data_IF_317039501915
#
_entry.id   IF_317039501915
#
_cell.length_a   1.000
_cell.length_b   1.000
_cell.length_c   1.000
_cell.angle_alpha   90.00
_cell.angle_beta   90.00
_cell.angle_gamma   90.00
#
_symmetry.space_group_name_H-M   'P 1'
#
loop_
_entity.id
_entity.type
_entity.pdbx_description
1 polymer ?
#
# COMPACT_ATOMS: atom_id res chain seq x y z
N UNK A 1 -38.19 12.54 26.11
CA UNK A 1 -37.00 12.61 25.26
C UNK A 1 -36.80 13.20 23.96
N UNK A 2 -36.55 14.20 23.78
CA UNK A 2 -36.77 15.26 22.58
C UNK A 2 -35.80 14.99 21.01
N UNK A 3 -36.04 14.11 20.03
CA UNK A 3 -35.46 14.14 19.20
C UNK A 3 -34.84 15.51 18.67
N UNK A 4 -34.02 16.01 18.91
CA UNK A 4 -33.10 17.21 18.00
C UNK A 4 -33.09 16.73 16.74
N UNK A 5 -34.06 16.55 15.46
CA UNK A 5 -33.69 17.30 14.55
C UNK A 5 -32.06 18.04 13.58
N UNK A 6 -31.27 17.47 12.76
CA UNK A 6 -30.33 18.60 12.55
C UNK A 6 -30.86 19.62 12.02
N UNK A 7 -30.11 21.08 12.07
CA UNK A 7 -30.51 22.03 11.27
C UNK A 7 -29.95 21.88 9.69
N UNK A 8 -30.52 22.30 9.08
CA UNK A 8 -30.67 21.93 7.35
C UNK A 8 -29.14 23.00 6.96
N UNK A 9 -28.52 22.23 6.02
CA UNK A 9 -27.37 22.71 5.97
C UNK A 9 -26.99 23.90 5.07
N UNK A 10 -26.71 25.38 5.72
CA UNK A 10 -26.38 26.29 4.84
C UNK A 10 -25.05 26.34 4.75
N UNK A 11 -24.52 25.76 3.51
CA UNK A 11 -23.73 26.60 2.24
C UNK A 11 -22.41 27.21 3.12
N UNK A 12 -21.90 26.76 3.96
CA UNK A 12 -20.92 27.36 4.31
C UNK A 12 -19.54 25.90 4.36
N UNK A 13 -18.84 26.09 3.34
CA UNK A 13 -17.80 24.79 2.88
C UNK A 13 -16.90 24.65 3.92
N UNK A 14 -17.26 24.33 5.06
CA UNK A 14 -16.48 23.59 6.09
C UNK A 14 -16.47 22.08 5.75
N UNK A 15 -15.31 21.69 5.96
CA UNK A 15 -14.22 20.54 5.80
C UNK A 15 -14.67 19.80 6.67
N UNK A 16 -16.25 18.86 6.86
CA UNK A 16 -16.64 17.96 8.12
C UNK A 16 -15.65 16.58 8.19
N UNK A 17 -14.63 16.95 8.82
CA UNK A 17 -14.07 15.37 9.21
C UNK A 17 -15.00 14.99 10.02
N UNK A 18 -15.97 14.33 9.73
CA UNK A 18 -16.58 12.95 10.51
C UNK A 18 -15.94 12.31 11.97
N UNK A 19 -16.27 12.64 12.60
CA UNK A 19 -15.46 12.30 13.86
C UNK A 19 -16.02 10.43 13.64
N UNK A 20 -14.98 9.41 13.98
CA UNK A 20 -15.66 7.88 13.89
C UNK A 20 -16.14 7.87 14.78
N UNK A 21 -18.13 7.63 14.56
CA UNK A 21 -18.68 6.82 16.17
C UNK A 21 -17.41 5.90 15.94
N UNK A 22 -17.76 6.07 17.71
CA UNK A 22 -17.56 4.86 18.35
C UNK A 22 -18.42 4.29 18.79
N UNK A 23 -18.54 3.02 18.36
CA UNK A 23 -19.58 1.79 18.85
C UNK A 23 -19.18 1.46 20.13
N UNK A 24 -19.49 1.66 21.34
CA UNK A 24 -18.93 1.15 22.68
C UNK A 24 -19.71 -0.01 23.02
N UNK A 25 -19.21 -0.69 22.59
CA UNK A 25 -19.72 -2.19 22.65
C UNK A 25 -19.22 -2.38 23.99
N UNK A 26 -19.99 -2.01 24.71
CA UNK A 26 -19.65 -2.44 26.42
C UNK A 26 -19.88 -3.80 26.50
N UNK A 27 -18.76 -4.76 26.48
CA UNK A 27 -18.91 -6.38 26.89
C UNK A 27 -17.72 -6.19 27.92
N UNK A 28 -18.32 -7.12 28.61
CA UNK A 28 -18.17 -7.33 30.30
C UNK A 28 -16.49 -7.85 30.16
N UNK A 29 -15.55 -7.40 31.03
CA UNK A 29 -14.19 -7.21 30.84
C UNK A 29 -14.05 -9.10 31.66
N UNK A 30 -13.07 -9.95 31.36
CA UNK A 30 -12.52 -11.32 31.82
C UNK A 30 -11.42 -10.85 32.67
N UNK A 31 -11.11 -11.83 33.46
CA UNK A 31 -9.92 -11.50 34.82
C UNK A 31 -8.74 -11.10 34.42
N UNK A 32 -7.83 -10.50 34.94
CA UNK A 32 -6.93 -9.86 34.44
C UNK A 32 -5.50 -10.57 34.11
N UNK A 33 -5.10 -11.26 33.09
CA UNK A 33 -3.77 -11.47 32.44
C UNK A 33 -3.20 -10.25 32.54
N UNK A 34 -1.57 -10.66 33.03
CA UNK A 34 -0.51 -10.25 33.04
C UNK A 34 -0.58 -9.65 31.97
N UNK A 35 -0.34 -8.14 32.00
CA UNK A 35 -0.23 -7.33 31.00
C UNK A 35 1.14 -7.40 30.07
N UNK A 36 1.22 -8.12 29.32
CA UNK A 36 2.03 -7.85 27.93
C UNK A 36 2.09 -6.33 28.08
N UNK A 37 3.00 -5.65 28.18
CA UNK A 37 3.33 -3.93 27.44
C UNK A 37 2.98 -4.02 26.65
N UNK A 38 1.59 -3.28 25.80
CA UNK A 38 1.34 -3.66 24.56
C UNK A 38 1.62 -2.37 24.58
N UNK A 39 2.13 -2.00 23.39
CA UNK A 39 2.67 -0.56 22.57
C UNK A 39 1.18 0.41 22.84
N UNK A 40 1.70 1.79 23.29
CA UNK A 40 0.07 2.87 23.34
C UNK A 40 -0.13 2.78 21.91
N UNK A 41 -1.35 2.17 22.07
CA UNK A 41 -2.50 2.18 20.95
C UNK A 41 -2.41 3.69 20.12
N UNK A 42 -2.14 3.61 18.59
CA UNK A 42 -1.80 4.49 17.76
C UNK A 42 -2.91 5.55 17.87
N UNK A 43 -2.69 6.99 18.32
CA UNK A 43 -3.64 7.66 18.40
C UNK A 43 -4.65 8.32 17.47
N UNK A 44 -5.76 8.24 17.99
CA UNK A 44 -6.80 8.37 16.72
C UNK A 44 -6.22 9.47 15.81
N UNK A 45 -6.43 8.73 14.58
CA UNK A 45 -5.97 10.01 13.44
C UNK A 45 -7.53 10.46 13.10
N UNK A 46 -8.07 12.01 13.19
CA UNK A 46 -9.31 12.11 12.77
C UNK A 46 -9.43 12.55 11.54
N UNK A 47 -7.81 12.65 10.34
CA UNK A 47 -7.73 12.78 9.05
C UNK A 47 -8.50 11.38 8.54
N UNK A 48 -9.34 11.23 8.16
CA UNK A 48 -10.08 10.27 7.03
C UNK A 48 -10.68 10.89 5.77
N UNK A 49 -9.70 10.40 4.52
CA UNK A 49 -10.03 11.60 3.16
C UNK A 49 -10.89 10.39 2.28
N UNK A 50 -12.25 10.08 1.91
CA UNK A 50 -12.50 10.07 1.32
C UNK A 50 -12.03 9.65 -0.60
N UNK A 51 -11.92 8.95 -1.15
CA UNK A 51 -11.48 8.80 -2.32
C UNK A 51 -12.35 10.37 -3.23
N UNK A 52 -13.65 9.75 -3.64
CA UNK A 52 -14.09 11.25 -4.20
C UNK A 52 -13.86 12.73 -3.79
N UNK A 53 -13.11 13.11 -2.50
CA UNK A 53 -12.68 14.16 -2.12
C UNK A 53 -11.75 14.78 -3.02
N UNK A 54 -10.81 13.53 -3.05
CA UNK A 54 -9.68 14.12 -3.76
C UNK A 54 -9.65 14.95 -4.97
N UNK A 55 -8.72 15.70 -5.60
CA UNK A 55 -9.03 16.22 -6.73
C UNK A 55 -8.80 14.62 -7.96
N UNK A 56 -9.09 14.85 -9.52
CA UNK A 56 -9.29 14.07 -10.36
C UNK A 56 -7.76 13.75 -10.82
N UNK A 57 -6.83 14.34 -10.94
CA UNK A 57 -5.17 14.22 -10.82
C UNK A 57 -4.57 13.14 -9.61
N UNK A 58 -5.29 13.20 -8.66
CA UNK A 58 -4.74 12.54 -7.39
C UNK A 58 -5.69 11.13 -7.27
N UNK A 59 -6.67 11.07 -7.81
CA UNK A 59 -7.61 10.09 -8.22
C UNK A 59 -7.03 9.14 -9.20
N UNK A 60 -6.71 9.97 -10.68
CA UNK A 60 -5.75 9.14 -11.77
C UNK A 60 -4.64 8.50 -11.23
N UNK A 61 -4.02 9.17 -10.59
CA UNK A 61 -2.84 8.67 -9.55
C UNK A 61 -3.48 7.21 -8.44
N UNK A 62 -4.39 7.74 -8.26
CA UNK A 62 -4.96 6.33 -7.08
C UNK A 62 -4.99 4.97 -8.17
N UNK A 63 -5.90 5.31 -9.08
CA UNK A 63 -6.56 4.74 -10.39
C UNK A 63 -4.76 3.68 -10.85
N UNK A 64 -4.01 4.54 -11.06
CA UNK A 64 -2.69 3.86 -11.84
C UNK A 64 -1.85 2.91 -10.60
N UNK A 65 -1.99 3.61 -9.64
CA UNK A 65 -1.44 2.96 -8.59
C UNK A 65 -1.68 1.31 -8.63
N UNK A 66 -3.37 1.21 -8.29
CA UNK A 66 -4.38 -0.28 -8.14
C UNK A 66 -3.73 -1.16 -9.95
N UNK A 67 -3.74 -0.31 -11.03
CA UNK A 67 -3.22 -0.87 -12.15
C UNK A 67 -1.65 -1.87 -11.74
N UNK A 68 -0.84 -0.78 -11.26
CA UNK A 68 0.57 -0.80 -11.09
C UNK A 68 0.26 -2.38 -10.39
N UNK A 69 0.14 -2.19 -9.28
CA UNK A 69 -0.69 -3.60 -8.67
C UNK A 69 -1.15 -4.81 -9.26
N UNK A 70 -1.98 -4.29 -9.86
CA UNK A 70 -2.00 -5.46 -10.67
C UNK A 70 -1.21 -6.02 -11.69
N UNK A 71 -0.79 -4.94 -12.46
CA UNK A 71 1.00 -5.45 -13.23
C UNK A 71 1.74 -6.07 -12.71
N UNK A 72 1.81 -5.73 -10.99
CA UNK A 72 3.12 -6.33 -10.59
C UNK A 72 2.45 -8.23 -9.71
N UNK A 73 1.03 -8.56 -9.89
CA UNK A 73 0.81 -9.71 -9.77
C UNK A 73 0.86 -10.09 -11.17
N UNK A 74 0.72 -9.87 -12.14
CA UNK A 74 0.63 -10.59 -13.37
C UNK A 74 1.99 -10.69 -13.83
N UNK A 75 3.24 -9.84 -13.38
CA UNK A 75 4.66 -9.99 -14.00
C UNK A 75 5.32 -10.82 -12.89
N UNK A 76 4.65 -11.21 -11.93
CA UNK A 76 5.08 -12.18 -10.79
C UNK A 76 4.53 -13.27 -11.27
N UNK A 77 3.34 -13.87 -11.86
CA UNK A 77 2.91 -14.94 -12.61
C UNK A 77 3.64 -14.78 -13.71
N UNK A 78 3.46 -14.23 -14.74
CA UNK A 78 4.24 -14.32 -16.26
C UNK A 78 5.64 -14.80 -15.38
N UNK A 79 6.92 -14.75 -14.44
CA UNK A 79 8.01 -15.08 -14.54
C UNK A 79 8.06 -16.51 -13.59
N UNK A 80 6.91 -16.43 -12.94
CA UNK A 80 6.70 -17.96 -12.40
C UNK A 80 6.71 -18.94 -13.65
N UNK A 81 5.57 -19.02 -14.41
CA UNK A 81 5.68 -19.81 -15.53
C UNK A 81 6.92 -19.77 -16.96
N UNK A 82 7.59 -18.41 -16.75
CA UNK A 82 8.92 -18.63 -17.62
C UNK A 82 9.49 -19.69 -17.33
N UNK A 83 9.82 -19.43 -15.29
CA UNK A 83 10.49 -20.44 -15.02
C UNK A 83 10.47 -21.90 -14.92
N UNK A 84 9.00 -22.09 -14.78
CA UNK A 84 8.31 -23.52 -14.58
C UNK A 84 8.72 -23.90 -16.30
N UNK A 85 8.66 -23.33 -17.11
CA UNK A 85 9.18 -23.74 -18.51
C UNK A 85 10.17 -24.33 -18.70
N UNK A 86 11.37 -23.19 -18.52
CA UNK A 86 12.62 -23.39 -18.20
C UNK A 86 13.18 -24.65 -17.58
N UNK A 87 12.67 -25.42 -16.65
CA UNK A 87 13.03 -26.29 -15.76
C UNK A 87 11.89 -27.61 -16.84
N UNK A 88 11.16 -27.68 -17.12
CA UNK A 88 10.72 -28.66 -17.83
C UNK A 88 11.61 -28.68 -19.29
N UNK A 89 12.41 -28.01 -19.46
CA UNK A 89 13.89 -27.63 -20.82
C UNK A 89 14.66 -28.39 -20.52
N UNK A 90 14.87 -28.72 -19.23
CA UNK A 90 15.67 -29.69 -18.18
C UNK A 90 17.34 -28.01 -18.60
N UNK A 91 17.16 -27.30 -18.22
CA UNK A 91 18.31 -26.26 -18.38
C UNK A 91 19.01 -26.23 -17.00
N UNK A 92 18.42 -26.50 -15.75
CA UNK A 92 18.93 -26.56 -14.67
C UNK A 92 18.25 -27.87 -14.06
N UNK A 93 19.48 -28.01 -12.72
CA UNK A 93 18.98 -28.75 -11.72
C UNK A 93 17.89 -28.75 -11.15
N UNK A 94 16.91 -30.08 -11.42
CA UNK A 94 15.55 -29.24 -10.94
C UNK A 94 15.02 -28.91 -9.65
N UNK A 95 15.86 -29.42 -8.26
CA UNK A 95 15.65 -29.05 -7.34
C UNK A 95 15.66 -27.68 -6.37
N UNK A 96 16.70 -27.27 -6.87
CA UNK A 96 17.61 -25.56 -6.83
C UNK A 96 16.78 -25.01 -6.96
N UNK A 97 16.88 -24.99 -8.25
CA UNK A 97 15.83 -23.84 -9.18
C UNK A 97 14.10 -23.91 -8.93
N UNK A 98 13.55 -25.12 -8.62
CA UNK A 98 11.93 -25.42 -8.06
C UNK A 98 12.03 -24.60 -7.14
N UNK A 99 12.88 -24.71 -5.80
CA UNK A 99 12.80 -24.03 -4.39
C UNK A 99 12.88 -22.57 -4.84
N UNK A 100 14.29 -21.96 -5.58
CA UNK A 100 14.03 -20.69 -6.22
C UNK A 100 13.00 -19.82 -6.66
N UNK A 101 12.96 -20.68 -7.69
CA UNK A 101 11.41 -19.57 -8.47
C UNK A 101 10.32 -19.70 -7.28
N UNK A 102 9.86 -20.82 -6.71
CA UNK A 102 8.84 -20.34 -5.75
C UNK A 102 8.76 -20.32 -4.63
N UNK A 103 10.29 -19.68 -3.92
CA UNK A 103 10.51 -19.03 -2.69
C UNK A 103 10.47 -17.73 -3.38
N UNK A 104 10.44 -17.06 -5.02
CA UNK A 104 10.68 -16.07 -5.57
C UNK A 104 9.77 -15.15 -5.33
N UNK A 105 8.96 -16.27 -6.46
CA UNK A 105 7.23 -15.96 -6.33
C UNK A 105 6.51 -15.62 -5.04
N UNK A 106 6.70 -16.35 -4.21
CA UNK A 106 5.92 -16.22 -2.61
C UNK A 106 6.64 -14.57 -2.29
N UNK A 107 7.73 -14.27 -2.61
CA UNK A 107 8.35 -13.22 -1.99
C UNK A 107 7.59 -12.03 -2.75
N UNK A 108 8.22 -12.34 -4.24
CA UNK A 108 7.28 -11.08 -5.19
C UNK A 108 5.40 -10.91 -4.91
N UNK A 109 4.61 -11.59 -4.47
CA UNK A 109 3.62 -11.75 -4.24
C UNK A 109 3.13 -11.45 -2.95
N UNK A 110 3.87 -11.76 -1.71
CA UNK A 110 3.69 -10.65 -0.37
C UNK A 110 4.19 -9.55 -0.89
N UNK A 111 5.29 -9.08 -1.48
CA UNK A 111 5.33 -7.58 -1.36
C UNK A 111 4.25 -7.21 -2.20
N UNK A 112 4.00 -7.66 -3.62
CA UNK A 112 2.80 -6.77 -4.05
C UNK A 112 1.53 -6.57 -3.40
N UNK A 113 1.00 -7.71 -2.36
CA UNK A 113 -0.11 -7.47 -1.42
C UNK A 113 0.43 -6.26 -0.45
N UNK A 114 1.58 -6.41 -0.02
CA UNK A 114 2.04 -5.53 1.28
C UNK A 114 1.87 -4.06 0.70
N UNK A 115 2.58 -3.85 -0.47
CA UNK A 115 2.40 -2.77 -1.01
C UNK A 115 1.38 -2.46 -1.68
N UNK A 116 0.04 -2.61 -1.55
CA UNK A 116 -0.99 -2.68 -2.28
C UNK A 116 -2.02 -2.23 -1.19
N UNK A 117 -2.27 -2.96 -0.02
CA UNK A 117 -2.30 -2.44 1.48
C UNK A 117 -2.17 -1.54 2.06
N UNK A 118 -0.74 -0.95 2.05
CA UNK A 118 -0.21 0.21 2.36
C UNK A 118 -0.62 1.03 1.60
N UNK A 119 -0.74 1.20 0.24
CA UNK A 119 -0.96 2.05 -0.80
C UNK A 119 -2.54 2.32 -0.17
N UNK A 120 -3.48 1.32 -0.12
CA UNK A 120 -4.89 1.70 0.80
C UNK A 120 -5.09 2.95 1.71
N UNK A 121 -3.91 2.66 2.82
CA UNK A 121 -4.32 2.53 3.67
C UNK A 121 -3.37 4.20 3.61
N UNK A 122 -3.08 4.72 3.54
CA UNK A 122 -1.56 5.83 3.04
C UNK A 122 -3.33 6.59 2.02
N UNK A 123 -3.52 6.24 0.98
CA UNK A 123 -4.82 7.18 0.20
C UNK A 123 -6.01 7.07 0.90
N UNK A 124 -6.54 6.60 2.07
CA UNK A 124 -7.55 6.77 3.04
C UNK A 124 -6.96 7.67 4.15
N UNK A 125 -5.75 7.60 4.42
CA UNK A 125 -5.55 8.72 5.43
C UNK A 125 -4.59 9.44 5.18
N UNK A 126 -3.93 9.77 4.00
CA UNK A 126 -2.10 10.99 3.30
C UNK A 126 -1.43 10.91 4.39
N UNK A 127 -1.03 9.70 5.04
CA UNK A 127 0.10 9.59 5.81
C UNK A 127 1.17 8.96 5.40
N UNK A 128 2.49 9.45 5.55
CA UNK A 128 3.41 8.81 4.87
C UNK A 128 3.15 6.58 5.20
N UNK A 129 3.86 6.51 4.04
CA UNK A 129 3.68 4.77 4.39
C UNK A 129 4.45 4.78 5.00
N UNK A 130 3.92 3.64 5.89
CA UNK A 130 4.78 3.11 7.07
C UNK A 130 6.50 2.41 6.25
N UNK A 131 7.37 2.79 7.86
CA UNK A 131 8.73 2.15 7.07
C UNK A 131 8.81 1.06 6.52
N UNK A 132 8.29 -0.08 7.48
CA UNK A 132 7.97 -1.37 7.01
C UNK A 132 7.08 -1.78 5.64
N UNK A 133 6.38 -1.14 5.00
CA UNK A 133 5.72 -0.98 3.78
C UNK A 133 6.82 -0.80 2.87
N UNK A 134 7.45 0.64 2.80
CA UNK A 134 8.60 0.91 2.05
C UNK A 134 9.31 0.17 1.74
N UNK A 135 10.21 -0.42 2.86
CA UNK A 135 11.28 -1.67 3.28
C UNK A 135 10.94 -2.55 2.05
N UNK A 136 9.45 -3.58 2.32
CA UNK A 136 9.00 -4.45 1.67
C UNK A 136 8.75 -4.46 -0.07
N UNK A 137 8.43 -3.20 -0.07
CA UNK A 137 8.03 -2.99 -1.83
C UNK A 137 9.32 -2.73 -2.05
N UNK A 138 10.31 -2.52 -1.64
CA UNK A 138 11.53 -1.97 -2.53
C UNK A 138 12.14 -2.95 -2.20
N UNK A 139 11.82 -4.09 -1.48
CA UNK A 139 13.12 -5.41 -1.69
C UNK A 139 12.01 -6.55 -3.03
N UNK A 140 10.84 -6.19 -2.65
CA UNK A 140 10.09 -6.98 -3.52
C UNK A 140 10.59 -6.57 -5.00
N UNK A 141 10.70 -5.26 -5.45
CA UNK A 141 11.04 -4.53 -6.74
C UNK A 141 12.54 -4.82 -6.65
N UNK A 142 13.26 -5.23 -6.02
CA UNK A 142 15.08 -5.67 -6.12
C UNK A 142 15.09 -6.85 -6.24
N UNK A 143 14.48 -7.77 -5.62
CA UNK A 143 13.62 -9.74 -6.21
C UNK A 143 13.46 -10.17 -7.12
N UNK A 144 12.21 -9.19 -7.53
CA UNK A 144 11.86 -9.36 -9.57
C UNK A 144 12.53 -8.89 -10.29
N UNK A 145 13.81 -7.44 -10.21
CA UNK A 145 14.83 -7.24 -11.18
C UNK A 145 15.78 -8.33 -11.19
N UNK A 146 16.10 -8.71 -10.03
CA UNK A 146 17.24 -10.12 -9.92
C UNK A 146 16.78 -10.87 -10.49
N UNK A 147 15.40 -11.82 -10.36
CA UNK A 147 14.28 -12.71 -10.94
C UNK A 147 14.65 -12.56 -12.48
N UNK A 148 14.17 -11.47 -13.03
CA UNK A 148 14.44 -11.15 -14.99
C UNK A 148 15.34 -10.81 -14.88
N UNK A 149 16.37 -10.07 -14.81
CA UNK A 149 17.61 -10.05 -15.14
C UNK A 149 18.54 -11.82 -15.18
N UNK A 150 18.09 -12.57 -14.10
CA UNK A 150 18.75 -14.04 -14.16
C UNK A 150 17.45 -14.41 -15.30
N UNK A 151 16.47 -14.57 -15.51
CA UNK A 151 15.62 -15.41 -16.31
C UNK A 151 16.22 -14.58 -17.66
N UNK A 152 16.50 -13.80 -18.41
CA UNK A 152 16.90 -12.88 -19.12
C UNK A 152 18.09 -13.72 -19.53
N UNK A 153 18.85 -13.61 -18.82
CA UNK A 153 20.71 -14.37 -18.98
C UNK A 153 20.02 -15.67 -19.51
N UNK A 154 19.30 -16.45 -18.41
CA UNK A 154 19.91 -17.84 -19.04
C UNK A 154 19.30 -18.16 -20.23
N UNK A 155 17.77 -17.28 -20.78
CA UNK A 155 17.31 -17.59 -22.01
C UNK A 155 17.23 -16.95 -22.93
N UNK A 156 18.23 -16.02 -22.93
CA UNK A 156 18.32 -14.82 -23.79
C UNK A 156 16.89 -14.15 -24.70
N UNK A 157 16.64 -14.19 -23.55
CA UNK A 157 14.81 -13.51 -24.05
C UNK A 157 14.66 -11.66 -23.21
N UNK A 158 15.40 -10.94 -23.75
CA UNK A 158 15.88 -9.55 -23.14
C UNK A 158 14.06 -8.63 -22.70
N UNK A 159 13.29 -9.34 -23.31
CA UNK A 159 11.92 -8.57 -22.63
C UNK A 159 11.45 -8.91 -21.85
N UNK A 160 12.22 -9.82 -21.04
CA UNK A 160 11.23 -10.28 -19.47
C UNK A 160 11.63 -9.43 -18.48
N UNK A 161 12.64 -8.53 -18.86
CA UNK A 161 13.27 -7.01 -17.88
C UNK A 161 11.53 -6.25 -17.90
N UNK A 162 11.06 -6.33 -18.87
CA UNK A 162 9.65 -5.89 -18.94
C UNK A 162 9.15 -5.59 -17.26
N UNK A 163 9.02 -7.22 -17.27
CA UNK A 163 8.26 -7.03 -16.35
C UNK A 163 8.56 -6.90 -14.88
N UNK A 164 9.46 -5.63 -14.83
CA UNK A 164 10.34 -5.44 -13.66
C UNK A 164 9.81 -3.79 -13.24
N UNK A 165 8.97 -3.20 -14.46
CA UNK A 165 8.76 -2.04 -14.99
C UNK A 165 7.66 -1.41 -13.75
N UNK A 166 6.89 -2.57 -13.78
CA UNK A 166 5.94 -2.73 -12.58
C UNK A 166 5.63 -2.05 -11.31
N UNK A 167 6.75 -3.47 -10.98
CA UNK A 167 7.46 -3.53 -9.62
C UNK A 167 7.96 -1.95 -9.16
N UNK A 168 8.99 -1.59 -10.26
CA UNK A 168 9.74 -0.30 -9.77
C UNK A 168 9.18 0.80 -9.61
N UNK A 169 8.13 1.00 -10.60
CA UNK A 169 6.74 2.53 -10.60
C UNK A 169 6.64 1.87 -9.41
N UNK A 170 5.40 0.40 -8.64
CA UNK A 170 5.15 0.98 -7.46
C UNK A 170 5.91 1.42 -6.22
N UNK A 171 7.40 0.82 -6.10
CA UNK A 171 8.07 1.04 -5.05
C UNK A 171 8.09 2.43 -5.18
N UNK A 172 8.92 3.15 -6.24
CA UNK A 172 8.86 4.23 -6.68
C UNK A 172 7.61 5.25 -6.16
N UNK A 173 6.68 5.18 -6.64
CA UNK A 173 5.40 5.53 -5.70
C UNK A 173 5.26 5.62 -4.25
N UNK A 174 5.78 4.60 -3.67
CA UNK A 174 5.38 4.51 -2.46
C UNK A 174 6.63 5.36 -2.04
N UNK A 175 7.97 5.60 -2.11
CA UNK A 175 8.80 6.53 -1.97
C UNK A 175 8.49 7.78 -1.94
N UNK A 176 8.25 8.21 -2.94
CA UNK A 176 7.63 9.73 -3.62
C UNK A 176 6.26 9.49 -2.62
N UNK A 177 5.82 8.93 -2.35
CA UNK A 177 4.38 9.70 -0.88
C UNK A 177 5.10 9.37 -0.10
N UNK A 178 6.46 8.33 0.45
CA UNK A 178 7.17 8.67 1.75
C UNK A 178 7.57 9.95 2.02
N UNK A 179 7.99 10.78 0.78
CA UNK A 179 8.70 11.79 0.96
C UNK A 179 8.04 13.34 0.88
N UNK A 180 6.81 12.84 0.23
CA UNK A 180 5.76 14.21 0.23
C UNK A 180 4.98 14.23 1.43
N UNK A 181 4.57 13.10 2.20
CA UNK A 181 3.55 12.70 3.37
C UNK A 181 4.32 13.04 4.42
N UNK A 182 3.14 13.37 5.57
CA UNK A 182 3.64 13.20 7.07
C UNK A 182 3.25 12.44 7.87
N UNK A 183 4.10 12.07 8.62
CA UNK A 183 3.94 11.04 9.67
C UNK A 183 2.92 11.27 10.42
N UNK A 184 2.12 10.05 10.86
CA UNK A 184 0.84 10.29 11.80
C UNK A 184 1.32 10.68 13.05
N UNK A 185 2.31 10.85 13.41
CA UNK A 185 2.62 11.32 14.77
C UNK A 185 1.89 12.61 15.33
N UNK A 186 2.42 13.42 13.78
CA UNK A 186 2.16 14.86 13.74
C UNK A 186 0.73 15.34 14.01
N UNK A 187 -0.08 13.89 13.68
CA UNK A 187 -1.59 14.57 13.59
C UNK A 187 -2.15 15.55 14.50
N UNK A 188 -1.93 14.57 15.85
CA UNK A 188 -2.47 15.33 17.34
C UNK A 188 -1.85 16.53 17.39
N UNK A 189 -0.58 16.74 17.15
CA UNK A 189 -0.12 18.32 17.39
C UNK A 189 -0.47 19.39 16.62
N UNK A 190 -0.78 18.86 15.07
CA UNK A 190 -1.48 19.67 14.17
C UNK A 190 -2.35 18.89 13.24
N UNK A 191 -3.88 19.50 13.97
CA UNK A 191 -5.35 19.22 13.34
C UNK A 191 -5.54 19.29 12.13
N UNK A 192 -4.90 20.41 11.21
CA UNK A 192 -4.70 20.79 9.96
C UNK A 192 -3.82 20.15 9.44
N UNK A 193 -4.83 19.96 8.37
CA UNK A 193 -3.66 18.95 7.11
C UNK A 193 -2.98 20.30 6.36
N UNK A 194 -1.27 19.68 5.88
CA UNK A 194 -0.62 20.59 5.56
C UNK A 194 -0.98 21.11 4.15
N UNK A 195 -0.37 22.14 3.72
CA UNK A 195 -0.80 22.94 2.50
C UNK A 195 -0.33 22.25 1.69
N UNK A 196 0.49 21.05 1.08
CA UNK A 196 0.75 20.22 0.16
C UNK A 196 0.01 19.08 -0.01
N UNK A 197 -0.61 18.77 1.43
CA UNK A 197 -1.81 17.68 1.04
C UNK A 197 -3.54 18.44 0.98
N UNK A 198 -3.59 19.73 1.61
CA UNK A 198 -4.69 20.02 0.85
C UNK A 198 -4.53 20.51 -0.66
N UNK A 199 -3.56 20.52 -1.07
CA UNK A 199 -3.25 20.68 -2.86
C UNK A 199 -3.95 19.55 -3.12
N UNK A 200 -4.21 18.20 -2.91
CA UNK A 200 -4.22 17.00 -3.27
C UNK A 200 -6.13 17.06 -2.99
N UNK A 201 -6.17 17.65 -2.35
CA UNK A 201 -8.40 17.79 -2.31
C UNK A 201 -8.91 18.51 -3.08
N UNK A 202 -10.01 18.41 -3.53
CA UNK A 202 -11.00 19.16 -4.24
C UNK A 202 -11.01 20.22 -3.21
N UNK A 203 -11.07 21.46 -3.64
CA UNK A 203 -11.14 22.71 -2.63
C UNK A 203 -12.65 22.80 -2.58
N UNK A 204 -13.08 22.67 -1.67
CA UNK A 204 -14.34 23.19 -0.81
C UNK A 204 -14.80 24.66 -1.34
#
# INVERSE_FOLDING_TARGET
MDHQTPPADTGTGRIWVEPAEYEVSQKPVPPRRQSIRRAPAPAPCWHRVRLHQLQPSWQALFALVVTLVFASLVSAAGLFFAGAVSLLWGMVSYDVLLTAIGTAMLICMAFAIGAFVSCIRTWRRLHRPGTGALATSTAGALVTLALAILVASAMTIPWVLAFTVSPLAMASVLWYLWLVLYDRSTCVEYPVLPPRVQAMLKRP
#
